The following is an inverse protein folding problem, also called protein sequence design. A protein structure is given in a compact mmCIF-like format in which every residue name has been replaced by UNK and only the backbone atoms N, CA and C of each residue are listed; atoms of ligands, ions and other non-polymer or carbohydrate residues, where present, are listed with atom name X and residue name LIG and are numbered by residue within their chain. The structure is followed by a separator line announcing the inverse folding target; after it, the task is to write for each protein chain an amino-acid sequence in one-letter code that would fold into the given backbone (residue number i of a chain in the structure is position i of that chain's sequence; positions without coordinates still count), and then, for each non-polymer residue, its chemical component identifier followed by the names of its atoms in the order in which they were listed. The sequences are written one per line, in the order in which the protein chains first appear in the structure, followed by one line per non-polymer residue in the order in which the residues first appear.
data_IF_765945243909
#
_entry.id   IF_765945243909
#
_cell.length_a   1.000
_cell.length_b   1.000
_cell.length_c   1.000
_cell.angle_alpha   90.00
_cell.angle_beta   90.00
_cell.angle_gamma   90.00
#
_symmetry.space_group_name_H-M   'P 1'
#
loop_
_entity.id
_entity.type
_entity.pdbx_description
1 polymer ?
#
# COMPACT_ATOMS: atom_id res chain seq x y z
N UNK A 1 -2.18 -19.80 18.14
CA UNK A 1 -1.11 -18.70 17.19
C UNK A 1 -1.82 -17.52 17.96
N UNK A 2 -1.45 -16.38 19.16
CA UNK A 2 -1.76 -15.15 19.03
C UNK A 2 -1.70 -14.26 17.76
N UNK A 3 -2.77 -13.30 17.95
CA UNK A 3 -2.78 -11.95 16.78
C UNK A 3 -2.03 -11.18 17.39
N UNK A 4 -1.03 -10.39 16.38
CA UNK A 4 -0.55 -9.07 16.64
C UNK A 4 -1.51 -7.82 17.09
N UNK A 5 -2.34 -7.70 16.04
CA UNK A 5 -3.34 -6.74 16.19
C UNK A 5 -4.50 -7.16 15.96
N UNK A 6 -5.57 -7.57 17.24
CA UNK A 6 -6.39 -8.71 17.12
C UNK A 6 -7.67 -7.56 17.35
N UNK A 7 -7.51 -6.10 17.55
CA UNK A 7 -8.81 -5.41 16.97
C UNK A 7 -8.79 -4.74 15.21
N UNK A 8 -7.95 -4.86 14.55
CA UNK A 8 -8.28 -4.84 13.13
C UNK A 8 -9.04 -5.90 12.53
N UNK A 9 -9.61 -5.25 12.29
CA UNK A 9 -11.12 -6.17 10.94
C UNK A 9 -11.02 -5.82 9.76
N UNK A 10 -11.31 -6.91 9.00
CA UNK A 10 -11.26 -6.79 7.53
C UNK A 10 -12.31 -5.92 7.24
N UNK A 11 -11.96 -4.50 5.94
CA UNK A 11 -13.32 -4.67 5.47
C UNK A 11 -14.05 -5.33 4.57
N UNK A 12 -15.51 -5.61 5.03
CA UNK A 12 -16.57 -6.20 4.79
C UNK A 12 -16.96 -5.79 3.39
N UNK A 13 -17.40 -7.57 2.40
CA UNK A 13 -17.89 -7.00 1.13
C UNK A 13 -18.70 -5.87 0.95
N UNK A 14 -19.87 -5.99 1.49
CA UNK A 14 -20.87 -5.54 1.91
C UNK A 14 -21.07 -4.24 1.90
N UNK A 15 -19.71 -3.41 1.94
CA UNK A 15 -19.35 -2.62 2.11
C UNK A 15 -18.96 -1.63 1.00
N UNK A 16 -18.75 -3.02 -0.21
CA UNK A 16 -17.82 -2.54 -1.45
C UNK A 16 -19.08 -2.79 -2.73
N UNK A 17 -19.01 -1.67 -3.83
CA UNK A 17 -19.65 -1.89 -4.65
C UNK A 17 -18.30 -1.79 -5.85
N UNK A 18 -18.62 -3.34 -6.12
CA UNK A 18 -17.59 -3.84 -7.47
C UNK A 18 -18.21 -3.06 -8.83
N UNK A 19 -17.73 -2.55 -9.71
CA UNK A 19 -17.63 -2.28 -10.69
C UNK A 19 -17.03 -2.74 -11.62
N UNK A 20 -17.23 -2.99 -13.30
CA UNK A 20 -16.33 -3.34 -14.19
C UNK A 20 -16.10 -1.86 -15.17
N UNK A 21 -15.23 -2.11 -16.36
CA UNK A 21 -15.33 -1.20 -16.98
C UNK A 21 -14.44 -1.66 -18.48
N UNK A 22 -14.38 -1.49 -19.73
CA UNK A 22 -13.47 -1.96 -20.59
C UNK A 22 -12.62 -0.76 -20.80
N UNK A 23 -11.09 -0.94 -20.79
CA UNK A 23 -10.00 0.17 -21.23
C UNK A 23 -8.90 -0.89 -22.24
N UNK A 24 -8.11 0.18 -22.93
CA UNK A 24 -7.99 -0.27 -24.15
C UNK A 24 -5.75 -0.45 -23.38
N UNK A 25 -5.87 0.09 -21.78
CA UNK A 25 -4.71 -0.02 -21.27
C UNK A 25 -4.07 -1.22 -20.91
N UNK A 26 -3.12 -1.35 -20.84
CA UNK A 26 -2.17 -2.70 -20.30
C UNK A 26 -1.26 -2.99 -21.69
N UNK A 27 0.02 -3.99 -20.90
CA UNK A 27 1.51 -4.01 -21.99
C UNK A 27 1.15 -5.04 -22.67
N UNK A 28 0.20 -6.23 -22.49
CA UNK A 28 0.52 -7.09 -23.36
C UNK A 28 -0.43 -6.98 -24.87
N UNK A 29 -1.63 -6.57 -24.31
CA UNK A 29 -2.38 -6.17 -25.87
C UNK A 29 -2.20 -4.53 -26.55
N UNK A 30 -1.18 -3.80 -25.70
CA UNK A 30 -0.69 -2.85 -26.64
C UNK A 30 0.54 -2.83 -27.01
N UNK A 31 1.31 -4.10 -26.69
CA UNK A 31 2.40 -4.50 -27.21
C UNK A 31 1.83 -5.36 -28.36
N UNK A 32 1.25 -5.84 -28.64
CA UNK A 32 1.04 -6.40 -29.68
C UNK A 32 -0.04 -5.35 -30.69
N UNK A 33 -0.13 -4.62 -30.40
CA UNK A 33 -0.86 -3.46 -31.19
C UNK A 33 -2.61 -4.09 -31.61
N UNK A 34 -2.73 -4.61 -30.42
CA UNK A 34 -4.42 -5.31 -30.47
C UNK A 34 -5.01 -4.75 -29.45
N UNK A 35 -5.04 -3.60 -28.82
CA UNK A 35 -5.55 -2.71 -27.79
C UNK A 35 -6.94 -2.97 -28.09
N UNK A 36 -7.64 -2.34 -28.94
CA UNK A 36 -8.67 -1.81 -29.84
C UNK A 36 -9.68 -3.19 -29.99
N UNK A 37 -9.10 -4.50 -30.07
CA UNK A 37 -9.42 -6.16 -29.92
C UNK A 37 -9.80 -6.50 -29.25
N UNK A 38 -8.95 -6.70 -28.26
CA UNK A 38 -9.00 -7.76 -27.23
C UNK A 38 -8.88 -6.26 -25.66
N UNK A 39 -9.99 -5.65 -25.58
CA UNK A 39 -9.98 -4.26 -24.57
C UNK A 39 -9.94 -5.32 -22.84
N UNK A 40 -9.43 -4.99 -22.39
CA UNK A 40 -9.10 -4.77 -21.10
C UNK A 40 -10.31 -4.82 -20.21
N UNK A 41 -10.67 -5.97 -19.47
CA UNK A 41 -12.08 -5.69 -18.35
C UNK A 41 -11.08 -5.49 -16.89
N UNK A 42 -11.35 -4.24 -16.80
CA UNK A 42 -10.90 -3.92 -15.18
C UNK A 42 -12.34 -3.72 -14.30
N UNK A 43 -11.77 -4.32 -13.31
CA UNK A 43 -12.79 -4.35 -11.77
C UNK A 43 -12.37 -3.52 -11.17
N UNK A 44 -13.23 -2.24 -10.45
CA UNK A 44 -12.84 -1.77 -9.36
C UNK A 44 -14.09 -1.66 -8.70
N UNK A 45 -13.29 -1.76 -7.52
CA UNK A 45 -13.41 -1.95 -6.27
C UNK A 45 -13.79 -0.19 -5.39
N UNK A 46 -15.18 -0.42 -4.88
CA UNK A 46 -15.70 1.34 -4.17
C UNK A 46 -16.45 1.05 -2.90
N UNK A 47 -16.01 1.99 -1.69
CA UNK A 47 -17.38 1.90 -0.63
C UNK A 47 -17.92 2.42 -1.34
N UNK A 48 -19.12 2.04 -0.95
CA UNK A 48 -20.42 2.21 -0.74
C UNK A 48 -20.64 3.41 0.32
N UNK A 49 -20.03 3.58 1.19
CA UNK A 49 -19.99 4.88 1.73
C UNK A 49 -18.61 6.20 1.14
N UNK A 50 -19.47 7.18 0.82
CA UNK A 50 -18.17 7.96 0.39
C UNK A 50 -17.18 8.11 1.00
N UNK A 51 -17.26 8.32 2.17
CA UNK A 51 -16.86 9.52 3.14
C UNK A 51 -15.07 8.51 3.77
N UNK A 52 -15.47 7.13 3.21
CA UNK A 52 -14.66 6.13 3.56
C UNK A 52 -13.53 6.30 2.45
N UNK A 53 -13.71 7.17 1.13
CA UNK A 53 -13.26 6.79 0.05
C UNK A 53 -11.85 8.29 0.05
N UNK A 54 -10.83 7.57 -0.16
CA UNK A 54 -9.51 7.96 -0.20
C UNK A 54 -9.27 8.84 -2.12
N UNK A 55 -8.71 9.98 -1.86
CA UNK A 55 -8.40 10.44 -3.23
C UNK A 55 -6.55 10.45 -3.35
N UNK A 56 -6.24 9.78 -4.04
CA UNK A 56 -5.06 9.21 -4.59
C UNK A 56 -4.66 10.50 -5.18
N UNK A 57 -3.48 10.98 -4.75
CA UNK A 57 -3.32 11.98 -5.73
C UNK A 57 -2.87 11.50 -7.49
N UNK A 58 -3.15 11.76 -8.65
CA UNK A 58 -3.33 11.99 -9.90
C UNK A 58 -1.80 11.37 -10.51
N UNK A 59 -0.93 11.75 -9.61
CA UNK A 59 0.76 11.16 -9.83
C UNK A 59 0.94 10.59 -8.77
N UNK A 60 1.73 9.72 -9.20
CA UNK A 60 2.69 8.96 -8.57
C UNK A 60 3.82 9.66 -7.94
N UNK A 61 3.22 9.96 -6.51
CA UNK A 61 3.98 10.58 -5.43
C UNK A 61 5.17 9.62 -4.98
N UNK A 62 6.64 10.50 -4.75
CA UNK A 62 6.97 9.23 -3.69
C UNK A 62 6.48 9.27 -2.67
N UNK A 63 6.15 10.65 -1.93
CA UNK A 63 5.91 9.72 -0.15
C UNK A 63 4.20 10.56 -0.11
N UNK A 64 3.35 9.60 0.59
CA UNK A 64 2.02 9.90 0.35
C UNK A 64 1.57 9.94 2.30
N UNK A 65 1.57 10.80 2.45
CA UNK A 65 1.27 11.08 3.91
C UNK A 65 -0.32 10.88 4.24
N UNK A 66 -1.18 10.33 4.60
CA UNK A 66 -2.64 10.87 5.39
C UNK A 66 -2.66 10.80 6.75
N UNK A 67 -3.27 11.29 7.25
CA UNK A 67 -4.28 11.71 8.44
C UNK A 67 -5.57 11.35 8.15
N UNK A 68 -6.26 10.21 9.11
CA UNK A 68 -7.60 9.49 8.82
C UNK A 68 -8.33 9.64 10.25
N UNK A 69 -9.83 10.73 9.60
CA UNK A 69 -10.62 10.73 10.47
C UNK A 69 -11.54 10.03 10.59
N UNK A 70 -11.81 9.26 9.16
CA UNK A 70 -12.57 8.00 9.35
C UNK A 70 -12.22 6.52 9.45
N UNK A 71 -12.07 5.86 10.52
CA UNK A 71 -11.71 4.29 10.86
C UNK A 71 -12.42 3.23 10.19
N UNK A 72 -12.11 2.39 10.07
CA UNK A 72 -12.82 0.82 10.16
C UNK A 72 -12.97 0.13 11.90
N UNK A 73 -12.12 0.66 12.59
CA UNK A 73 -12.38 0.15 14.24
C UNK A 73 -11.84 1.04 15.03
N UNK A 74 -11.37 2.47 14.90
CA UNK A 74 -11.09 3.79 15.62
C UNK A 74 -9.44 3.82 15.97
N UNK A 75 -9.09 2.71 15.23
CA UNK A 75 -7.90 2.36 15.22
C UNK A 75 -7.10 3.47 15.56
N UNK A 76 -5.90 3.75 16.66
CA UNK A 76 -5.08 4.32 16.74
C UNK A 76 -3.58 4.24 15.82
N UNK A 77 -3.60 3.32 15.65
CA UNK A 77 -2.24 2.98 14.92
C UNK A 77 -1.69 3.33 13.96
N UNK A 78 -0.73 3.49 13.83
CA UNK A 78 0.59 4.31 12.66
C UNK A 78 1.43 3.21 11.75
N UNK A 79 0.71 3.85 10.50
CA UNK A 79 1.60 3.12 9.30
C UNK A 79 2.80 3.66 8.70
N UNK A 80 4.13 3.07 8.49
CA UNK A 80 5.04 2.97 7.26
C UNK A 80 4.40 1.63 6.34
N UNK A 81 4.63 2.43 5.14
CA UNK A 81 4.55 1.28 4.17
C UNK A 81 5.53 1.84 2.94
N UNK A 82 6.63 0.73 2.91
CA UNK A 82 7.23 0.75 1.44
C UNK A 82 7.07 0.15 0.51
N UNK A 83 6.84 0.35 -0.40
CA UNK A 83 5.59 0.06 -1.70
C UNK A 83 6.62 0.61 -3.36
N UNK A 84 5.65 -0.14 -4.18
CA UNK A 84 5.40 0.12 -5.53
C UNK A 84 4.23 0.99 -6.12
N UNK A 85 3.86 0.50 -7.40
CA UNK A 85 2.72 1.06 -7.99
C UNK A 85 1.80 0.15 -7.66
N UNK A 86 2.26 -1.04 -7.00
CA UNK A 86 0.71 -2.04 -6.77
C UNK A 86 -0.25 -1.60 -5.58
N UNK A 87 0.59 -0.98 -4.38
CA UNK A 87 0.40 -0.52 -3.88
C UNK A 87 -1.17 0.77 -3.88
N UNK A 88 -0.83 1.65 -4.70
CA UNK A 88 -1.73 1.98 -5.29
C UNK A 88 -3.68 1.84 -5.04
N UNK A 89 -3.67 0.55 -5.64
CA UNK A 89 -4.87 -0.44 -5.57
C UNK A 89 -4.84 -0.38 -3.95
N UNK A 90 -4.11 -1.03 -3.49
CA UNK A 90 -4.64 -1.74 -1.73
C UNK A 90 -4.48 -0.47 -1.12
N UNK A 91 -3.99 1.21 -1.45
CA UNK A 91 -4.26 1.93 0.07
C UNK A 91 -5.29 2.81 0.16
N UNK A 92 -6.62 2.49 -0.89
CA UNK A 92 -7.94 2.44 -0.39
C UNK A 92 -8.31 2.18 1.35
N UNK A 93 -8.19 0.66 0.96
CA UNK A 93 -8.34 -0.18 1.86
C UNK A 93 -7.34 -0.48 2.69
N UNK A 94 -6.47 -0.89 2.43
CA UNK A 94 -5.48 -0.45 4.10
C UNK A 94 -5.32 0.98 4.73
N UNK A 95 -5.29 1.92 4.34
CA UNK A 95 -5.72 3.25 5.12
C UNK A 95 -6.27 3.72 6.30
N UNK A 96 -7.47 2.62 5.82
CA UNK A 96 -9.01 2.97 6.75
C UNK A 96 -8.88 2.21 8.07
N UNK A 97 -7.57 1.68 8.53
CA UNK A 97 -7.03 1.21 9.41
C UNK A 97 -6.34 1.65 10.08
N UNK A 98 -5.88 2.65 9.80
CA UNK A 98 -4.52 3.60 10.54
C UNK A 98 -4.97 4.77 10.84
N UNK A 99 -4.52 5.40 12.21
CA UNK A 99 -4.95 6.72 11.94
C UNK A 99 -3.81 7.98 11.39
N UNK A 100 -2.55 7.06 11.55
CA UNK A 100 -1.74 7.99 10.69
C UNK A 100 -1.23 7.10 9.16
N UNK A 101 -0.78 7.10 8.33
CA UNK A 101 0.00 6.52 7.57
C UNK A 101 0.68 7.06 6.26
N UNK A 102 1.59 6.84 6.78
CA UNK A 102 2.88 7.23 5.56
C UNK A 102 3.39 5.52 4.52
N UNK A 103 3.04 6.01 3.05
CA UNK A 103 2.96 5.03 1.81
C UNK A 103 4.53 5.93 1.04
N UNK A 104 5.96 5.52 1.10
CA UNK A 104 7.11 5.93 0.68
C UNK A 104 7.38 4.61 -0.52
N UNK A 105 7.18 5.10 -1.78
CA UNK A 105 7.69 4.47 -3.42
C UNK A 105 8.96 4.40 -2.97
N UNK A 106 9.61 3.17 -2.28
CA UNK A 106 11.17 2.89 -2.03
C UNK A 106 11.31 1.52 -2.15
N UNK A 107 12.03 0.78 -2.82
CA UNK A 107 12.56 -0.32 -2.36
C UNK A 107 13.70 -0.51 -1.14
N UNK A 108 14.28 0.58 -0.83
CA UNK A 108 15.06 0.72 0.54
C UNK A 108 14.41 0.85 1.46
N UNK A 109 14.68 -0.26 2.70
CA UNK A 109 14.56 -0.27 3.98
C UNK A 109 14.62 1.41 4.85
N UNK A 110 14.16 2.38 4.72
CA UNK A 110 14.74 3.72 5.49
C UNK A 110 14.78 4.16 6.89
N UNK A 111 15.50 3.36 7.54
CA UNK A 111 15.46 3.00 9.13
C UNK A 111 15.03 4.59 9.91
N UNK A 112 15.47 5.44 9.22
CA UNK A 112 15.14 6.99 9.52
C UNK A 112 14.16 7.15 9.46
N UNK A 113 13.81 7.15 8.71
CA UNK A 113 12.05 7.83 8.26
C UNK A 113 11.46 6.21 9.85
N UNK A 114 11.41 5.14 10.16
CA UNK A 114 10.69 4.13 10.97
C UNK A 114 11.30 5.27 12.41
N UNK A 115 12.19 5.60 12.56
CA UNK A 115 12.69 6.35 13.75
C UNK A 115 12.14 7.44 13.86
N UNK A 116 11.62 8.16 13.44
CA UNK A 116 11.28 9.53 13.04
C UNK A 116 9.57 9.48 13.56
N UNK A 117 9.00 8.58 12.15
CA UNK A 117 7.76 8.15 12.52
C UNK A 117 6.48 7.91 13.96
N UNK A 118 8.27 6.32 14.01
CA UNK A 118 7.89 5.79 15.33
C UNK A 118 6.29 4.82 14.99
N UNK A 119 6.44 4.22 13.88
CA UNK A 119 5.20 3.03 13.84
C UNK A 119 4.69 1.98 13.98
N UNK A 120 3.37 1.90 14.32
CA UNK A 120 3.36 0.69 14.98
C UNK A 120 2.92 -0.38 14.85
N UNK A 121 3.12 -0.54 12.52
CA UNK A 121 3.28 -1.09 11.87
C UNK A 121 4.51 -0.60 10.53
N UNK A 122 5.21 -1.72 10.51
CA UNK A 122 5.55 -1.38 9.03
C UNK A 122 5.45 -2.51 8.04
N UNK A 123 5.15 -2.20 6.73
CA UNK A 123 4.94 -3.05 5.87
C UNK A 123 6.09 -2.76 4.78
N UNK A 124 6.61 -3.79 4.26
CA UNK A 124 7.50 -3.62 2.88
C UNK A 124 6.72 -4.91 1.98
N UNK A 125 6.22 -4.04 0.97
CA UNK A 125 5.84 -4.08 -0.37
C UNK A 125 6.57 -4.17 -1.08
N UNK A 126 6.66 -5.51 -2.36
CA UNK A 126 7.77 -5.37 -3.48
C UNK A 126 7.37 -6.77 -4.25
N UNK A 127 6.96 -6.30 -5.72
CA UNK A 127 6.91 -7.61 -6.38
C UNK A 127 8.10 -8.89 -6.57
N UNK A 128 7.41 -9.75 -7.02
CA UNK A 128 8.84 -10.68 -6.63
C UNK A 128 9.71 -10.52 -7.60
N UNK A 129 9.73 -10.12 -8.88
CA UNK A 129 10.48 -10.06 -9.92
C UNK A 129 11.75 -8.88 -9.08
N UNK A 130 11.63 -8.24 -8.16
CA UNK A 130 12.41 -6.80 -7.50
C UNK A 130 12.97 -7.45 -5.96
N UNK A 131 12.39 -8.57 -5.88
CA UNK A 131 12.90 -9.23 -4.61
C UNK A 131 14.08 -9.25 -4.27
N UNK A 132 15.09 -9.70 -5.31
CA UNK A 132 16.83 -9.91 -5.33
C UNK A 132 17.12 -8.56 -5.06
N UNK A 133 16.17 -7.13 -5.74
CA UNK A 133 17.06 -6.24 -5.56
C UNK A 133 16.80 -5.73 -4.48
N UNK A 134 15.30 -5.83 -4.08
CA UNK A 134 14.93 -4.81 -2.25
C UNK A 134 15.86 -5.65 -1.25
N UNK A 135 15.67 -7.43 -1.13
CA UNK A 135 16.26 -7.88 -0.47
C UNK A 135 18.13 -7.66 -0.58
N UNK A 136 18.33 -7.28 -1.69
CA UNK A 136 20.29 -7.55 -1.77
C UNK A 136 20.65 -5.29 -0.97
N UNK A 137 19.79 -4.56 -1.33
CA UNK A 137 20.13 -3.50 -0.15
C UNK A 137 19.97 -3.52 1.14
N UNK A 138 21.82 -3.49 1.78
CA UNK A 138 21.94 -3.36 2.99
C UNK A 138 21.39 -2.63 4.31
N UNK A 139 20.60 -2.76 4.92
CA UNK A 139 20.30 -2.10 5.94
C UNK A 139 21.28 -0.72 6.18
N UNK A 140 21.07 0.20 6.98
CA UNK A 140 22.44 1.49 7.25
C UNK A 140 23.44 0.58 8.87
N UNK A 141 24.31 1.16 8.37
CA UNK A 141 25.50 0.51 9.82
C UNK A 141 24.86 0.71 10.76
N UNK A 142 24.08 1.87 11.53
CA UNK A 142 23.31 1.18 12.22
C UNK A 142 22.72 1.11 13.27
N UNK A 143 21.91 0.11 12.01
CA UNK A 143 20.71 -1.02 12.29
C UNK A 143 21.50 -2.29 12.46
N UNK A 144 22.69 -2.96 11.71
CA UNK A 144 23.33 -3.69 11.66
C UNK A 144 24.59 -3.51 13.33
N UNK A 145 24.93 -2.53 13.08
CA UNK A 145 25.54 -2.70 14.66
C UNK A 145 24.38 -2.32 15.85
N UNK A 146 23.32 -2.17 15.99
CA UNK A 146 22.53 -2.26 16.53
C UNK A 146 21.77 -3.75 17.13
N UNK A 147 21.77 -4.52 16.14
CA UNK A 147 21.39 -5.55 15.45
C UNK A 147 22.72 -6.95 16.55
N UNK A 148 23.92 -6.57 16.00
CA UNK A 148 25.10 -7.39 16.72
C UNK A 148 25.39 -7.01 18.31
N UNK A 149 24.82 -6.78 18.83
CA UNK A 149 24.89 -6.25 20.63
C UNK A 149 23.96 -7.08 21.67
N UNK A 150 23.60 -8.01 20.81
CA UNK A 150 22.43 -9.42 21.99
C UNK A 150 22.55 -10.37 21.25
#
# INVERSE_FOLDING_TARGET
MKKDFPTLKPVQENELRITSYFNSEGDLAKMCGLQDVYKRKEYVLQFIDTNKQIRNPEYSSIDLHYSNRHLVDSSQLKLVMFRDSYANYLIPFLNLHFKEANYIWSYEFLDQVIEREKPDVVIFESLQRFMSYAFSIPNSERVVHDTLKH
#
